data_IF_227625100437
#
_entry.id   IF_227625100437
#
_cell.length_a   1.000
_cell.length_b   1.000
_cell.length_c   1.000
_cell.angle_alpha   90.00
_cell.angle_beta   90.00
_cell.angle_gamma   90.00
#
_symmetry.space_group_name_H-M   'P 1'
#
loop_
_entity.id
_entity.type
_entity.pdbx_description
1 polymer ?
#
# COMPACT_ATOMS: atom_id res chain seq x y z
N UNK A 1 15.72 -64.62 -45.65
CA UNK A 1 13.97 -64.11 -44.82
C UNK A 1 14.41 -62.88 -43.83
N UNK A 2 14.28 -62.03 -43.73
CA UNK A 2 14.98 -61.11 -42.88
C UNK A 2 14.05 -59.83 -42.80
N UNK A 3 12.70 -59.66 -42.58
CA UNK A 3 11.64 -58.62 -42.42
C UNK A 3 12.59 -57.15 -41.72
N UNK A 4 12.25 -56.65 -42.35
CA UNK A 4 12.80 -54.77 -41.68
C UNK A 4 11.59 -54.11 -40.79
N UNK A 5 11.90 -54.37 -39.74
CA UNK A 5 10.14 -53.26 -39.05
C UNK A 5 11.20 -52.09 -38.89
N UNK A 6 10.37 -50.79 -39.68
CA UNK A 6 10.49 -49.83 -39.79
C UNK A 6 9.93 -49.29 -38.86
N UNK A 7 10.33 -48.93 -37.58
CA UNK A 7 9.42 -48.06 -36.69
C UNK A 7 10.22 -46.45 -37.19
N UNK A 8 8.94 -45.67 -37.20
CA UNK A 8 9.05 -44.13 -37.79
C UNK A 8 9.03 -43.65 -36.39
N UNK A 9 9.73 -42.97 -35.71
CA UNK A 9 9.92 -41.52 -34.98
C UNK A 9 9.43 -40.50 -35.33
N UNK A 10 7.86 -40.41 -35.15
CA UNK A 10 7.18 -39.35 -35.43
C UNK A 10 7.50 -38.31 -33.90
N UNK A 11 8.62 -37.63 -33.51
CA UNK A 11 8.90 -36.71 -33.09
C UNK A 11 8.23 -35.40 -32.82
N UNK A 12 7.04 -35.36 -32.75
CA UNK A 12 5.98 -34.11 -32.22
C UNK A 12 6.84 -33.66 -31.11
N UNK A 13 7.29 -32.31 -31.31
CA UNK A 13 7.51 -31.38 -30.60
C UNK A 13 6.05 -30.62 -29.94
N UNK A 14 5.69 -30.59 -28.76
CA UNK A 14 4.71 -29.85 -28.61
C UNK A 14 5.63 -28.30 -28.48
N UNK A 15 5.03 -27.87 -29.85
CA UNK A 15 5.10 -26.21 -29.83
C UNK A 15 4.30 -25.29 -28.66
N UNK A 16 4.72 -25.31 -27.30
CA UNK A 16 3.88 -24.90 -26.35
C UNK A 16 4.52 -23.00 -26.68
N UNK A 17 3.62 -22.53 -26.99
CA UNK A 17 3.37 -20.79 -27.18
C UNK A 17 3.10 -20.85 -25.89
N UNK A 18 3.79 -20.56 -24.63
CA UNK A 18 3.71 -19.86 -23.32
C UNK A 18 3.43 -18.55 -23.69
N UNK A 19 2.31 -18.46 -23.69
CA UNK A 19 1.63 -16.95 -23.61
C UNK A 19 1.75 -16.36 -22.47
N UNK A 20 2.89 -15.24 -22.10
CA UNK A 20 3.75 -15.11 -20.67
C UNK A 20 2.03 -13.83 -20.56
N UNK A 21 1.08 -14.72 -19.90
CA UNK A 21 0.13 -14.04 -18.98
C UNK A 21 1.03 -13.16 -18.22
N UNK A 22 1.23 -11.91 -18.52
CA UNK A 22 1.61 -10.87 -17.62
C UNK A 22 0.92 -10.32 -16.41
N UNK A 23 1.35 -10.50 -14.81
CA UNK A 23 0.03 -10.15 -13.78
C UNK A 23 -0.76 -8.91 -14.21
N UNK A 24 -1.94 -8.97 -13.69
CA UNK A 24 -2.82 -7.46 -14.19
C UNK A 24 -2.20 -6.60 -13.00
N UNK A 25 -1.61 -6.68 -11.92
CA UNK A 25 -1.14 -5.65 -11.34
C UNK A 25 0.60 -6.15 -11.55
N UNK A 26 1.73 -5.52 -11.14
CA UNK A 26 2.57 -5.65 -11.01
C UNK A 26 3.46 -4.58 -9.83
N UNK A 27 3.47 -4.73 -8.60
CA UNK A 27 4.49 -3.53 -7.92
C UNK A 27 5.75 -2.87 -7.97
N UNK A 28 6.32 -2.74 -8.77
CA UNK A 28 8.04 -2.46 -9.37
C UNK A 28 8.19 -1.71 -7.85
N UNK A 29 8.50 -0.80 -7.31
CA UNK A 29 8.68 -0.21 -6.25
C UNK A 29 7.88 0.56 -5.33
N UNK A 30 8.07 0.02 -3.62
CA UNK A 30 7.26 1.27 -2.86
C UNK A 30 8.41 1.73 -1.62
N UNK A 31 7.90 2.82 -1.12
CA UNK A 31 8.79 3.73 -1.10
C UNK A 31 8.41 4.51 0.01
N UNK A 32 8.79 5.30 1.38
CA UNK A 32 8.62 6.59 2.01
C UNK A 32 8.34 7.86 1.07
N UNK A 33 7.64 8.08 0.51
CA UNK A 33 8.10 9.52 -0.04
C UNK A 33 8.51 10.81 0.91
N UNK A 34 7.44 10.56 1.88
CA UNK A 34 7.58 11.98 3.26
C UNK A 34 6.93 11.40 4.98
N UNK A 35 7.85 11.56 5.75
CA UNK A 35 7.59 11.23 6.75
C UNK A 35 8.29 12.23 7.77
N UNK A 36 7.38 12.40 8.87
CA UNK A 36 7.82 13.48 9.49
C UNK A 36 7.10 12.91 10.92
N UNK A 37 7.74 13.03 12.12
CA UNK A 37 7.08 12.55 13.63
C UNK A 37 7.10 13.85 14.65
N UNK A 38 6.69 14.98 14.93
CA UNK A 38 7.06 15.78 16.03
C UNK A 38 5.85 15.38 17.45
N UNK A 39 6.66 15.28 18.73
CA UNK A 39 6.20 15.71 19.42
C UNK A 39 6.77 16.73 20.41
N UNK A 40 5.10 17.53 20.25
CA UNK A 40 5.73 19.24 20.73
C UNK A 40 5.87 19.48 22.13
N UNK A 41 5.60 18.90 22.81
CA UNK A 41 5.81 18.71 24.38
C UNK A 41 6.99 17.93 24.75
N UNK A 42 7.39 17.31 24.54
CA UNK A 42 8.16 16.36 24.69
C UNK A 42 9.60 17.32 25.70
N UNK A 43 10.69 17.47 26.36
CA UNK A 43 10.13 15.54 27.19
C UNK A 43 8.82 15.49 28.34
N UNK A 44 8.27 16.73 28.70
CA UNK A 44 7.60 16.57 30.17
C UNK A 44 6.47 15.75 29.17
N UNK A 45 6.00 15.58 28.48
CA UNK A 45 4.44 15.02 27.94
C UNK A 45 4.61 13.64 28.19
N UNK A 46 5.91 13.12 28.37
CA UNK A 46 6.37 11.53 28.54
C UNK A 46 5.92 11.32 29.71
N UNK A 47 5.55 12.45 30.88
CA UNK A 47 4.95 11.81 32.42
C UNK A 47 3.63 12.15 32.46
N UNK A 48 3.39 12.30 31.45
CA UNK A 48 1.83 12.54 31.46
C UNK A 48 1.09 10.84 30.89
N UNK A 49 1.51 10.44 30.23
CA UNK A 49 1.05 8.63 29.44
C UNK A 49 1.02 8.02 30.49
N UNK A 50 0.11 8.03 31.03
CA UNK A 50 -0.53 6.77 32.14
C UNK A 50 -1.85 6.06 31.45
N UNK A 51 -2.16 6.70 30.69
CA UNK A 51 -3.38 5.37 29.69
C UNK A 51 -2.76 5.65 28.08
N UNK A 52 -3.64 4.68 27.78
CA UNK A 52 -3.94 4.81 26.27
C UNK A 52 -3.80 6.51 25.56
N UNK A 53 -3.38 6.94 24.37
CA UNK A 53 -3.48 8.34 23.89
C UNK A 53 -4.90 8.02 22.63
N UNK A 54 -5.45 9.06 22.87
CA UNK A 54 -6.94 9.46 21.99
C UNK A 54 -6.62 9.94 20.75
N UNK A 55 -6.20 8.83 19.62
CA UNK A 55 -5.89 9.28 18.20
C UNK A 55 -6.41 9.35 17.15
N UNK A 56 -6.64 10.19 16.58
CA UNK A 56 -7.24 10.54 15.39
C UNK A 56 -6.46 10.31 14.39
N UNK A 57 -7.19 9.84 13.15
CA UNK A 57 -6.45 9.27 11.95
C UNK A 57 -7.23 10.04 10.36
N UNK A 58 -6.16 10.39 9.69
CA UNK A 58 -7.18 10.77 8.28
C UNK A 58 -6.02 9.82 6.99
N UNK A 59 -6.66 9.81 6.45
CA UNK A 59 -6.28 9.13 4.90
C UNK A 59 -6.90 9.72 3.89
N UNK A 60 -5.71 9.57 3.10
CA UNK A 60 -6.35 9.76 1.86
C UNK A 60 -5.29 8.87 0.83
N UNK A 61 -6.04 8.94 -0.61
CA UNK A 61 -5.35 8.04 -1.55
C UNK A 61 -5.12 8.95 -2.90
N UNK A 62 -4.37 9.04 -3.47
CA UNK A 62 -3.95 9.68 -4.74
C UNK A 62 -3.48 8.78 -5.73
N UNK A 63 -3.37 9.27 -6.69
CA UNK A 63 -2.84 8.62 -8.41
C UNK A 63 -2.14 9.67 -9.01
N UNK A 64 -0.66 9.22 -9.82
CA UNK A 64 -0.87 10.01 -10.95
C UNK A 64 -0.41 8.89 -12.41
N UNK A 65 -0.52 9.24 -13.35
CA UNK A 65 0.08 8.57 -14.61
C UNK A 65 1.30 8.89 -15.23
N UNK A 66 1.80 8.16 -14.91
CA UNK A 66 3.32 8.02 -15.82
C UNK A 66 3.09 7.37 -17.06
N UNK A 67 4.76 7.76 -17.48
CA UNK A 67 4.38 6.75 -19.22
C UNK A 67 4.24 5.08 -18.91
N UNK A 68 3.89 4.67 -20.46
CA UNK A 68 4.37 3.07 -20.73
C UNK A 68 2.91 2.71 -19.33
N UNK A 69 1.85 2.69 -19.22
CA UNK A 69 0.96 2.05 -18.10
C UNK A 69 1.31 1.74 -16.93
N UNK A 70 2.73 2.39 -16.36
CA UNK A 70 2.82 2.99 -14.73
C UNK A 70 2.29 4.08 -14.36
N UNK A 71 2.28 4.11 -12.82
CA UNK A 71 1.53 4.64 -12.33
C UNK A 71 1.74 4.64 -11.11
N UNK A 72 1.79 5.96 -10.01
CA UNK A 72 2.44 5.94 -8.88
C UNK A 72 1.21 6.25 -7.87
N UNK A 73 1.32 5.73 -6.94
CA UNK A 73 -0.16 5.65 -6.14
C UNK A 73 0.52 5.85 -4.83
N UNK A 74 -0.20 7.11 -4.46
CA UNK A 74 -0.05 7.85 -2.95
C UNK A 74 -0.81 7.10 -2.01
N UNK A 75 -0.51 6.65 -0.41
CA UNK A 75 -1.38 6.65 0.25
C UNK A 75 -0.69 7.39 1.45
N UNK A 76 -1.40 8.39 1.80
CA UNK A 76 -1.29 9.88 3.16
C UNK A 76 -1.87 9.10 4.27
N UNK A 77 -0.92 9.30 5.31
CA UNK A 77 -1.60 9.08 6.55
C UNK A 77 -1.01 10.42 7.47
N UNK A 78 -2.41 10.70 7.81
CA UNK A 78 -1.93 12.21 8.69
C UNK A 78 -2.57 11.49 10.32
N UNK A 79 -2.06 11.07 11.39
CA UNK A 79 -2.01 11.10 12.47
C UNK A 79 -1.80 11.94 13.72
N UNK A 80 -2.55 12.14 14.76
CA UNK A 80 -2.42 13.04 16.00
C UNK A 80 -3.12 12.09 17.01
N UNK A 81 -2.47 12.21 18.15
CA UNK A 81 -2.17 11.52 19.60
C UNK A 81 -2.37 12.91 20.44
N UNK A 82 -3.52 12.98 21.26
CA UNK A 82 -3.88 13.51 22.65
C UNK A 82 -3.42 12.86 23.82
N UNK A 83 -3.22 13.14 24.73
CA UNK A 83 -3.02 12.47 26.33
C UNK A 83 -3.37 13.94 27.04
N UNK A 84 -4.09 13.91 27.82
CA UNK A 84 -4.87 15.01 29.12
C UNK A 84 -5.02 16.49 28.60
N UNK A 85 -5.44 16.09 27.56
CA UNK A 85 -5.88 17.18 26.19
C UNK A 85 -4.67 17.99 25.98
N UNK A 86 -3.84 17.29 25.62
CA UNK A 86 -2.22 18.05 25.20
C UNK A 86 -2.02 17.41 24.46
N UNK A 87 -1.17 17.86 23.72
CA UNK A 87 -0.52 17.35 21.86
C UNK A 87 0.43 16.39 22.16
N UNK A 88 0.38 15.50 21.87
CA UNK A 88 1.33 14.12 22.54
C UNK A 88 1.79 13.93 21.23
N UNK A 89 1.90 14.00 20.20
CA UNK A 89 2.62 13.47 18.75
C UNK A 89 1.40 14.14 17.67
N UNK A 90 2.78 14.14 16.39
CA UNK A 90 1.57 14.60 15.12
C UNK A 90 2.75 13.73 14.19
N UNK A 91 2.29 13.07 13.62
CA UNK A 91 2.67 12.40 12.11
C UNK A 91 2.32 12.38 10.96
N UNK A 92 2.56 12.23 9.87
CA UNK A 92 2.47 12.84 8.53
C UNK A 92 3.51 12.16 7.92
N UNK A 93 2.45 10.63 7.29
CA UNK A 93 3.21 9.72 6.23
C UNK A 93 2.61 9.55 4.82
N UNK A 94 3.49 10.41 3.72
CA UNK A 94 3.17 9.76 2.30
C UNK A 94 3.86 8.40 2.07
N UNK A 95 3.33 7.19 1.70
CA UNK A 95 3.53 6.14 1.66
C UNK A 95 3.30 5.71 -0.10
N UNK A 96 4.56 5.27 -0.96
CA UNK A 96 3.77 5.32 -2.42
C UNK A 96 4.15 3.95 -3.02
N UNK A 97 3.59 3.41 -3.92
CA UNK A 97 4.26 2.77 -4.98
C UNK A 97 4.07 3.00 -5.80
N UNK A 98 5.08 2.54 -7.18
CA UNK A 98 5.03 3.00 -8.48
C UNK A 98 4.40 1.11 -9.12
N UNK A 99 3.32 0.99 -9.61
CA UNK A 99 2.99 0.51 -10.76
C UNK A 99 3.07 -0.06 -11.64
N UNK A 100 2.63 -1.23 -12.04
CA UNK A 100 2.24 -1.16 -13.72
C UNK A 100 0.99 -1.99 -13.91
N UNK A 101 0.02 -1.59 -14.48
CA UNK A 101 -1.45 -2.15 -14.69
C UNK A 101 -1.75 -2.76 -16.16
N UNK A 102 -1.87 -3.79 -16.23
CA UNK A 102 -2.82 -4.39 -17.45
C UNK A 102 -3.75 -4.78 -17.25
N UNK A 103 -4.87 -4.11 -17.18
CA UNK A 103 -6.29 -4.18 -16.18
C UNK A 103 -6.92 -3.29 -17.35
N UNK A 104 -8.87 -3.44 -17.90
CA UNK A 104 -9.85 -3.12 -18.42
C UNK A 104 -9.15 -1.55 -18.30
N UNK A 105 -9.90 -0.75 -18.91
CA UNK A 105 -10.00 0.80 -18.59
C UNK A 105 -10.85 0.75 -17.41
N UNK A 106 -12.09 0.43 -17.64
CA UNK A 106 -13.63 0.36 -16.76
C UNK A 106 -12.56 -0.11 -15.63
N UNK A 107 -11.74 -0.90 -15.00
CA UNK A 107 -11.30 -1.41 -13.79
C UNK A 107 -10.03 -0.37 -13.20
N UNK A 108 -9.26 0.30 -14.22
CA UNK A 108 -8.51 1.19 -14.04
C UNK A 108 -8.29 1.83 -12.65
N UNK A 109 -8.99 3.19 -12.64
CA UNK A 109 -9.39 3.62 -10.90
C UNK A 109 -9.78 3.00 -9.77
N UNK A 110 -10.56 2.41 -9.87
CA UNK A 110 -10.93 1.13 -8.82
C UNK A 110 -9.70 0.28 -8.33
N UNK A 111 -8.84 -0.30 -9.17
CA UNK A 111 -7.16 -0.53 -9.14
C UNK A 111 -6.76 -0.04 -8.35
N UNK A 112 -6.06 1.43 -9.02
CA UNK A 112 -5.49 2.23 -8.37
C UNK A 112 -6.17 2.61 -6.80
N UNK A 113 -7.61 3.38 -6.48
CA UNK A 113 -7.82 3.98 -5.64
C UNK A 113 -8.14 2.88 -4.62
N UNK A 114 -8.54 1.45 -4.92
CA UNK A 114 -8.74 0.34 -3.85
C UNK A 114 -8.05 -0.74 -3.64
N UNK A 115 -7.65 -1.41 -4.30
CA UNK A 115 -6.95 -2.39 -4.56
C UNK A 115 -5.17 -2.06 -4.51
N UNK A 116 -4.44 -1.09 -4.82
CA UNK A 116 -3.01 -0.58 -4.64
C UNK A 116 -3.23 -0.37 -3.45
N UNK A 117 -3.92 0.72 -2.89
CA UNK A 117 -3.61 0.69 -1.38
C UNK A 117 -4.19 -0.09 -0.58
N UNK A 118 -5.18 -0.98 -0.49
CA UNK A 118 -4.92 -2.44 -0.12
C UNK A 118 -3.76 -2.93 0.62
N UNK A 119 -3.05 -3.10 -1.34
CA UNK A 119 -1.60 -4.19 -1.34
C UNK A 119 -0.60 -3.71 0.06
N UNK A 120 -0.36 -1.98 0.00
CA UNK A 120 0.58 -1.34 0.36
C UNK A 120 0.56 -0.59 1.82
N UNK A 121 -0.62 -0.63 2.14
CA UNK A 121 -1.49 -0.16 3.34
C UNK A 121 -0.49 -1.26 5.03
N UNK A 122 -0.17 -2.79 4.38
CA UNK A 122 0.58 -3.19 6.01
C UNK A 122 1.22 -2.70 5.83
N UNK A 123 2.17 -2.63 4.89
CA UNK A 123 4.11 -1.67 5.09
C UNK A 123 3.76 -0.14 5.15
N UNK A 124 2.98 0.59 5.04
CA UNK A 124 2.52 2.04 5.51
C UNK A 124 2.14 2.14 7.22
N UNK A 125 1.58 1.02 7.57
CA UNK A 125 1.12 0.66 8.77
C UNK A 125 2.04 0.23 9.83
N UNK A 126 3.18 -0.97 9.08
CA UNK A 126 4.35 -1.05 9.93
C UNK A 126 5.36 0.42 9.92
N UNK A 127 6.04 0.82 9.26
CA UNK A 127 6.57 2.29 9.35
C UNK A 127 5.61 2.91 10.39
N UNK A 128 4.58 3.73 10.39
CA UNK A 128 3.78 4.30 11.23
C UNK A 128 4.12 3.82 12.71
N UNK A 129 3.85 2.28 12.96
CA UNK A 129 4.09 1.86 14.23
C UNK A 129 5.52 1.70 14.46
N UNK A 130 6.77 1.83 14.15
CA UNK A 130 7.96 2.01 14.31
C UNK A 130 8.08 3.19 14.10
N UNK A 131 7.83 3.89 13.17
CA UNK A 131 8.18 5.20 13.91
C UNK A 131 7.73 6.44 15.14
N UNK A 132 6.48 5.80 16.02
CA UNK A 132 5.84 5.82 17.19
C UNK A 132 6.86 5.28 17.94
N UNK A 133 7.22 4.13 17.93
CA UNK A 133 7.95 3.33 18.85
C UNK A 133 9.42 4.21 19.41
N UNK A 134 10.03 4.17 18.37
CA UNK A 134 11.58 4.72 17.92
C UNK A 134 11.50 6.38 18.04
N UNK A 135 10.46 7.04 18.50
CA UNK A 135 9.55 8.43 18.67
C UNK A 135 9.76 8.05 20.53
N UNK A 136 9.56 7.16 20.74
CA UNK A 136 9.95 6.99 22.43
C UNK A 136 8.47 6.70 23.06
N UNK A 137 7.30 6.41 22.40
CA UNK A 137 5.88 6.18 21.90
C UNK A 137 5.41 4.75 22.28
N UNK A 138 4.48 4.51 22.44
CA UNK A 138 3.83 3.66 22.71
C UNK A 138 3.01 3.07 21.32
N UNK A 139 3.62 1.79 21.41
CA UNK A 139 2.61 1.12 19.76
C UNK A 139 1.43 1.43 19.26
N UNK A 140 1.35 1.70 18.74
CA UNK A 140 -0.35 1.73 18.06
C UNK A 140 0.10 1.46 16.72
N UNK A 141 -1.11 0.17 16.71
CA UNK A 141 -1.50 -0.25 15.43
C UNK A 141 -2.75 0.31 15.20
N UNK A 142 -2.78 0.60 13.44
CA UNK A 142 -3.97 1.37 12.92
C UNK A 142 -4.77 -0.13 12.39
N UNK A 143 -6.22 0.35 12.68
CA UNK A 143 -7.04 -0.64 12.12
C UNK A 143 -6.92 -1.24 11.00
N UNK A 144 -7.28 -2.03 10.12
CA UNK A 144 -7.60 -2.32 8.50
C UNK A 144 -8.46 -1.19 8.33
N UNK A 145 -8.00 -0.19 6.75
CA UNK A 145 -8.79 0.86 6.07
C UNK A 145 -10.48 -0.36 5.13
N UNK A 146 -11.74 0.23 5.21
CA UNK A 146 -12.34 0.19 3.75
C UNK A 146 -12.22 1.12 2.77
N UNK A 147 -10.91 0.90 1.88
CA UNK A 147 -11.04 1.48 0.95
C UNK A 147 -12.45 1.70 0.17
N UNK A 148 -12.58 1.07 -0.19
CA UNK A 148 -14.09 0.70 -0.90
C UNK A 148 -15.07 1.86 -0.86
N UNK A 149 -15.13 1.93 0.70
CA UNK A 149 -15.76 2.78 1.41
C UNK A 149 -15.76 4.17 1.03
N UNK A 150 -14.28 4.53 1.46
CA UNK A 150 -13.64 5.52 1.13
C UNK A 150 -13.86 5.87 -0.42
N UNK A 151 -13.40 5.47 -1.35
CA UNK A 151 -13.46 5.51 -2.26
C UNK A 151 -15.05 5.80 -3.27
N UNK A 152 -16.44 5.11 -3.09
CA UNK A 152 -17.70 5.19 -3.42
C UNK A 152 -17.95 6.99 -2.74
N UNK A 153 -17.17 7.20 -1.10
CA UNK A 153 -17.51 8.42 -0.09
C UNK A 153 -16.77 9.23 -1.23
N UNK A 154 -15.75 9.24 -1.96
CA UNK A 154 -15.27 10.33 -2.43
C UNK A 154 -16.32 10.45 -3.85
N UNK A 155 -16.51 9.77 -4.64
CA UNK A 155 -17.47 9.89 -5.80
C UNK A 155 -18.65 10.54 -5.59
N UNK A 156 -19.50 10.18 -4.48
CA UNK A 156 -20.81 11.05 -4.32
C UNK A 156 -20.83 12.45 -3.40
N UNK A 157 -19.48 12.84 -3.25
CA UNK A 157 -19.44 13.75 -2.77
C UNK A 157 -19.66 14.04 -1.49
N UNK A 158 -19.52 12.86 -0.76
CA UNK A 158 -19.96 12.51 0.76
C UNK A 158 -18.42 12.68 1.60
#
# INVERSE_FOLDING_TARGET
MSEENKTSNDNEQPTGRGGQNQPAILINTQYIKDLSLEIPHAPEIFKEIKSAPEVQINVEVGYQTLENNFYNVELKLNMDGDVNHQKLFILELTYSAVVALNVPAEHLEPVLMIEIPRLIFPFARNVVTNCLVEGGLPPFMINPIDFVTMYNNRKTGK
#
